data_IF_259908985079
#
_entry.id   IF_259908985079
#
_cell.length_a   1.000
_cell.length_b   1.000
_cell.length_c   1.000
_cell.angle_alpha   90.00
_cell.angle_beta   90.00
_cell.angle_gamma   90.00
#
_symmetry.space_group_name_H-M   'P 1'
#
loop_
_entity.id
_entity.type
_entity.pdbx_description
1 polymer ?
#
# COMPACT_ATOMS: atom_id res chain seq x y z
N UNK A 1 -6.28 12.90 -15.62
CA UNK A 1 -6.21 12.29 -14.59
C UNK A 1 -6.93 14.21 -14.11
N UNK A 2 -7.94 13.84 -13.21
CA UNK A 2 -8.83 15.46 -12.70
C UNK A 2 -7.84 15.78 -11.42
N UNK A 3 -7.04 17.32 -11.69
CA UNK A 3 -6.24 17.73 -10.28
C UNK A 3 -7.33 17.94 -9.19
N UNK A 4 -8.73 18.18 -9.03
CA UNK A 4 -9.44 17.83 -8.24
C UNK A 4 -9.71 17.22 -7.42
N UNK A 5 -9.31 15.45 -7.41
CA UNK A 5 -9.32 14.37 -6.43
C UNK A 5 -7.98 14.69 -5.38
N UNK A 6 -6.82 14.99 -6.30
CA UNK A 6 -5.62 15.03 -5.47
C UNK A 6 -6.15 16.33 -4.92
N UNK A 7 -6.26 17.40 -5.23
CA UNK A 7 -6.03 18.77 -4.55
C UNK A 7 -7.35 18.04 -3.16
N UNK A 8 -8.38 17.14 -3.10
CA UNK A 8 -9.12 17.27 -2.43
C UNK A 8 -8.54 16.15 -1.28
N UNK A 9 -7.87 15.24 -1.92
CA UNK A 9 -6.89 13.93 -1.14
C UNK A 9 -6.02 14.72 -0.16
N UNK A 10 -5.32 16.14 -0.49
CA UNK A 10 -3.80 16.77 0.15
C UNK A 10 -4.68 17.31 0.88
N UNK A 11 -6.03 17.71 0.75
CA UNK A 11 -6.70 19.32 1.90
C UNK A 11 -6.72 18.07 3.06
N UNK A 12 -7.73 16.79 2.62
CA UNK A 12 -8.17 16.29 3.55
C UNK A 12 -6.99 15.26 4.63
N UNK A 13 -6.10 14.89 3.89
CA UNK A 13 -4.61 14.11 4.08
C UNK A 13 -3.99 15.46 5.34
N UNK A 14 -3.74 16.75 4.73
CA UNK A 14 -3.74 17.62 5.78
C UNK A 14 -4.37 18.17 6.73
N UNK A 15 -5.53 18.07 6.93
CA UNK A 15 -6.42 17.98 8.03
C UNK A 15 -6.60 17.44 9.14
N UNK A 16 -5.81 16.14 8.76
CA UNK A 16 -6.15 14.25 8.99
C UNK A 16 -4.98 14.59 10.31
N UNK A 17 -4.04 15.04 9.54
CA UNK A 17 -2.15 14.93 10.02
C UNK A 17 -2.28 16.22 10.84
N UNK A 18 -3.02 17.54 10.81
CA UNK A 18 -3.44 18.47 12.08
C UNK A 18 -3.93 17.94 13.36
N UNK A 19 -5.30 17.42 12.92
CA UNK A 19 -6.13 16.85 14.00
C UNK A 19 -5.44 15.87 15.05
N UNK A 20 -4.08 14.85 13.93
CA UNK A 20 -3.76 13.60 14.62
C UNK A 20 -2.51 14.49 15.42
N UNK A 21 -1.98 15.20 15.08
CA UNK A 21 -0.47 16.31 15.76
C UNK A 21 -1.27 17.02 17.05
N UNK A 22 -2.48 17.16 16.97
CA UNK A 22 -3.07 18.22 17.83
C UNK A 22 -4.12 17.31 19.05
N UNK A 23 -4.03 16.29 18.53
CA UNK A 23 -4.64 14.89 19.29
C UNK A 23 -3.68 14.30 21.01
N UNK A 24 -4.38 14.67 21.84
CA UNK A 24 -3.72 15.00 22.94
C UNK A 24 -3.54 13.54 23.80
N UNK A 25 -4.43 12.86 23.34
CA UNK A 25 -4.53 11.21 23.79
C UNK A 25 -3.66 10.30 23.07
N UNK A 26 -3.12 10.56 22.11
CA UNK A 26 -2.21 9.71 20.85
C UNK A 26 -1.02 9.65 21.44
N UNK A 27 0.00 8.67 21.97
CA UNK A 27 1.10 8.42 22.07
C UNK A 27 2.32 8.74 20.47
N UNK A 28 3.24 9.78 21.22
CA UNK A 28 4.45 9.96 20.91
C UNK A 28 4.52 8.47 19.48
N UNK A 29 4.63 7.35 19.84
CA UNK A 29 5.21 6.24 19.27
C UNK A 29 4.29 5.78 17.72
N UNK A 30 2.99 6.31 17.89
CA UNK A 30 1.56 6.41 16.79
C UNK A 30 1.99 7.69 15.93
N UNK A 31 2.46 8.62 16.55
CA UNK A 31 2.60 9.85 15.35
C UNK A 31 4.10 9.26 14.76
N UNK A 32 4.98 8.62 14.99
CA UNK A 32 6.19 7.93 14.42
C UNK A 32 6.58 6.89 14.02
N UNK A 33 5.05 6.01 14.18
CA UNK A 33 4.80 4.76 13.22
C UNK A 33 3.98 5.61 12.15
N UNK A 34 3.04 6.69 11.76
CA UNK A 34 2.63 6.99 10.77
C UNK A 34 3.73 7.16 10.15
N UNK A 35 4.92 8.34 10.10
CA UNK A 35 5.62 9.11 9.73
C UNK A 35 7.06 7.86 9.07
N UNK A 36 7.23 6.25 9.17
CA UNK A 36 7.68 5.40 8.76
C UNK A 36 6.66 4.49 8.36
N UNK A 37 5.26 4.64 8.34
CA UNK A 37 4.07 3.64 7.85
C UNK A 37 4.62 3.82 5.95
N UNK A 38 4.34 5.14 5.81
CA UNK A 38 4.23 6.04 4.77
C UNK A 38 5.43 5.39 3.72
N UNK A 39 7.04 5.51 4.16
CA UNK A 39 7.84 5.79 3.28
C UNK A 39 7.93 3.73 2.79
N UNK A 40 7.69 3.13 3.90
CA UNK A 40 7.92 1.66 4.32
C UNK A 40 6.38 0.83 3.53
N UNK A 41 4.94 1.74 3.43
CA UNK A 41 4.15 1.16 2.50
C UNK A 41 4.40 1.30 1.03
N UNK A 42 5.33 2.33 0.75
CA UNK A 42 5.37 2.56 -0.53
C UNK A 42 6.41 1.83 -1.23
N UNK A 43 7.28 1.67 -0.48
CA UNK A 43 8.47 0.52 -1.04
C UNK A 43 8.03 -0.74 -1.02
N UNK A 44 7.19 -0.99 -0.22
CA UNK A 44 6.44 -2.66 -0.16
C UNK A 44 5.46 -2.68 -1.34
N UNK A 45 4.84 -1.67 -1.90
CA UNK A 45 3.92 -1.03 -2.74
C UNK A 45 5.22 -1.47 -4.09
N UNK A 46 6.31 -0.45 -4.26
CA UNK A 46 7.11 -0.31 -5.29
C UNK A 46 7.34 -2.32 -5.81
N UNK A 47 7.63 -2.65 -4.37
CA UNK A 47 8.19 -4.56 -4.77
C UNK A 47 7.21 -5.47 -5.40
N UNK A 48 6.02 -4.79 -4.76
CA UNK A 48 4.52 -5.52 -5.69
C UNK A 48 4.67 -5.15 -7.14
N UNK A 49 4.74 -4.04 -7.51
CA UNK A 49 4.85 -3.40 -8.59
C UNK A 49 5.49 -3.63 -9.64
N UNK A 50 7.03 -4.11 -9.24
CA UNK A 50 8.16 -4.49 -9.71
C UNK A 50 8.51 -6.09 -10.03
N UNK A 51 7.53 -6.97 -9.09
CA UNK A 51 7.43 -8.60 -8.94
C UNK A 51 7.59 -9.30 -10.19
N UNK A 52 6.80 -8.70 -11.25
CA UNK A 52 5.94 -8.91 -12.88
C UNK A 52 7.29 -8.89 -13.80
N UNK A 53 8.33 -7.81 -13.38
CA UNK A 53 8.98 -7.48 -13.77
C UNK A 53 10.68 -8.60 -14.31
N UNK A 54 10.08 -8.93 -15.20
CA UNK A 54 11.26 -9.99 -15.71
C UNK A 54 12.80 -9.71 -15.51
N UNK A 55 13.07 -8.28 -15.64
CA UNK A 55 14.41 -7.99 -15.70
C UNK A 55 14.95 -7.96 -14.80
N UNK A 56 14.70 -7.49 -13.63
CA UNK A 56 14.63 -7.30 -12.77
C UNK A 56 15.29 -9.04 -11.51
N UNK A 57 14.58 -10.02 -12.60
CA UNK A 57 15.06 -11.25 -11.55
C UNK A 57 15.23 -12.20 -12.54
N UNK A 58 16.57 -12.14 -13.67
CA UNK A 58 16.41 -12.87 -14.99
C UNK A 58 16.77 -14.32 -14.22
N UNK A 59 17.40 -14.76 -13.03
CA UNK A 59 17.60 -16.27 -12.73
C UNK A 59 16.49 -16.76 -12.09
N UNK A 60 15.45 -16.05 -11.79
CA UNK A 60 14.09 -16.70 -11.53
C UNK A 60 13.33 -16.03 -12.05
N UNK A 61 13.05 -16.33 -13.67
CA UNK A 61 11.83 -15.53 -14.73
C UNK A 61 10.93 -15.98 -13.69
N UNK A 62 9.77 -14.84 -13.33
CA UNK A 62 9.27 -14.40 -12.15
C UNK A 62 7.82 -15.06 -12.42
N UNK A 63 7.90 -15.71 -13.51
CA UNK A 63 6.75 -16.74 -14.03
C UNK A 63 7.00 -18.10 -14.47
N UNK A 64 7.37 -19.21 -13.77
CA UNK A 64 8.19 -20.65 -14.36
C UNK A 64 7.27 -20.89 -15.83
N UNK A 65 7.53 -21.16 -16.61
CA UNK A 65 6.97 -21.59 -17.88
C UNK A 65 6.15 -23.15 -17.33
N UNK A 66 6.72 -23.63 -16.29
CA UNK A 66 5.70 -24.93 -15.87
C UNK A 66 5.32 -24.46 -14.28
N UNK A 67 4.04 -24.99 -14.19
CA UNK A 67 2.79 -24.44 -13.19
C UNK A 67 3.87 -25.39 -12.00
N UNK A 68 3.98 -24.69 -11.06
CA UNK A 68 4.70 -25.47 -9.68
C UNK A 68 3.69 -27.15 -9.10
N UNK A 69 3.18 -27.21 -9.88
CA UNK A 69 2.31 -28.63 -9.53
C UNK A 69 3.23 -29.85 -10.10
N UNK A 70 3.46 -30.13 -9.04
CA UNK A 70 3.57 -31.47 -9.52
C UNK A 70 3.10 -32.62 -10.24
N UNK A 71 3.06 -32.81 -11.53
CA UNK A 71 2.67 -33.50 -12.19
C UNK A 71 1.57 -33.43 -13.35
N UNK A 72 1.51 -32.01 -14.01
CA UNK A 72 1.07 -31.63 -14.68
C UNK A 72 1.90 -30.88 -15.65
N UNK A 73 2.30 -31.50 -17.22
CA UNK A 73 3.41 -31.14 -17.73
C UNK A 73 1.82 -30.00 -18.83
N UNK A 74 2.11 -28.79 -18.55
CA UNK A 74 1.30 -27.41 -19.53
C UNK A 74 2.24 -26.74 -20.05
N UNK A 75 2.50 -27.10 -21.69
CA UNK A 75 3.40 -25.90 -22.20
C UNK A 75 2.86 -24.73 -22.37
N UNK A 76 1.53 -24.18 -21.33
CA UNK A 76 0.90 -23.07 -21.56
C UNK A 76 1.71 -21.86 -21.73
N UNK A 77 1.70 -20.76 -21.94
CA UNK A 77 1.85 -19.28 -22.23
C UNK A 77 1.78 -18.56 -20.62
N UNK A 78 2.64 -18.20 -20.22
CA UNK A 78 2.46 -17.59 -18.29
C UNK A 78 2.62 -15.76 -19.00
N UNK A 79 1.66 -15.48 -17.77
CA UNK A 79 1.69 -14.13 -17.95
C UNK A 79 2.15 -13.55 -16.41
N UNK A 80 2.71 -12.73 -16.09
CA UNK A 80 3.42 -12.07 -14.74
C UNK A 80 1.50 -10.68 -15.59
N UNK A 81 1.19 -10.32 -13.42
CA UNK A 81 0.25 -9.41 -13.98
C UNK A 81 0.84 -8.08 -12.82
N UNK A 82 0.69 -7.49 -12.57
CA UNK A 82 0.87 -6.30 -11.64
C UNK A 82 -0.06 -5.89 -11.64
N UNK A 83 -1.03 -5.15 -10.54
CA UNK A 83 -2.18 -4.64 -10.39
C UNK A 83 -2.12 -3.51 -9.53
N UNK A 84 -2.36 -2.20 -9.61
CA UNK A 84 -2.04 -1.22 -8.83
C UNK A 84 -2.96 -1.10 -7.58
N UNK A 85 -3.85 -1.03 -7.94
CA UNK A 85 -5.05 -1.22 -6.64
C UNK A 85 -6.35 -2.50 -6.66
N UNK A 86 -6.31 -3.07 -5.68
CA UNK A 86 -5.83 -3.89 -4.76
C UNK A 86 -4.19 -4.46 -5.02
N UNK A 87 -2.80 -3.57 -4.10
CA UNK A 87 -1.65 -4.04 -5.00
C UNK A 87 -1.13 -5.43 -5.05
N UNK A 88 -1.52 -6.18 -6.14
CA UNK A 88 -0.97 -7.43 -6.17
C UNK A 88 -0.10 -7.81 -7.34
N UNK A 89 1.14 -8.64 -7.31
CA UNK A 89 1.53 -9.10 -8.10
C UNK A 89 1.22 -10.88 -8.40
N UNK A 90 0.84 -11.31 -9.51
CA UNK A 90 0.76 -12.94 -9.58
C UNK A 90 0.90 -13.26 -11.28
N UNK A 91 1.30 -14.67 -10.89
CA UNK A 91 1.46 -15.05 -12.45
C UNK A 91 0.27 -16.11 -12.99
N UNK A 92 -0.32 -15.63 -14.16
CA UNK A 92 -1.38 -16.64 -14.41
C UNK A 92 -1.21 -17.70 -15.71
N UNK A 93 -1.88 -18.76 -15.38
CA UNK A 93 -1.31 -19.66 -16.45
C UNK A 93 -2.90 -19.67 -17.08
N UNK A 94 -2.65 -19.98 -18.88
CA UNK A 94 -4.08 -20.72 -19.82
C UNK A 94 -5.22 -21.22 -19.00
N UNK A 95 -4.42 -22.54 -18.03
CA UNK A 95 -5.50 -22.97 -17.67
C UNK A 95 -5.98 -22.54 -16.07
N UNK A 96 -5.75 -21.13 -16.04
CA UNK A 96 -6.40 -20.13 -15.19
C UNK A 96 -6.15 -20.51 -13.40
N UNK A 97 -5.17 -21.44 -13.34
CA UNK A 97 -4.06 -21.41 -12.18
C UNK A 97 -3.28 -19.74 -11.92
N UNK A 98 -3.56 -19.61 -10.86
CA UNK A 98 -3.02 -18.44 -10.23
C UNK A 98 -1.81 -18.54 -9.37
N UNK A 99 -0.67 -17.89 -9.20
CA UNK A 99 0.42 -17.95 -7.99
C UNK A 99 1.00 -16.62 -7.83
N UNK A 100 0.78 -16.71 -6.36
CA UNK A 100 1.50 -15.19 -5.70
C UNK A 100 3.02 -14.91 -5.93
N UNK A 101 2.93 -13.88 -6.73
CA UNK A 101 4.52 -13.58 -6.74
C UNK A 101 5.26 -12.98 -5.09
N UNK A 102 4.45 -11.84 -4.55
CA UNK A 102 5.06 -11.12 -3.22
C UNK A 102 4.12 -11.19 -2.28
N UNK A 103 3.65 -12.25 -2.19
CA UNK A 103 2.57 -12.22 -0.45
C UNK A 103 2.68 -11.72 0.72
N UNK A 104 4.32 -12.04 0.43
CA UNK A 104 4.88 -10.97 1.98
C UNK A 104 4.77 -9.70 1.94
N UNK A 105 5.42 -9.26 0.44
CA UNK A 105 5.38 -7.41 0.63
C UNK A 105 3.63 -7.31 0.54
N UNK A 106 2.56 -7.80 -0.25
CA UNK A 106 1.12 -7.53 0.01
C UNK A 106 0.26 -7.73 1.68
N UNK A 107 1.15 -8.77 1.89
CA UNK A 107 1.02 -7.92 3.64
C UNK A 107 1.66 -7.25 4.18
N UNK A 108 2.33 -6.31 4.16
CA UNK A 108 3.08 -5.70 4.72
C UNK A 108 2.62 -4.16 4.01
N UNK A 109 2.58 -4.35 3.22
CA UNK A 109 1.66 -3.12 2.52
C UNK A 109 0.63 -2.90 3.32
N UNK A 110 -0.65 -3.96 3.27
CA UNK A 110 -1.64 -3.62 4.22
C UNK A 110 -1.57 -3.38 5.50
N UNK A 111 -0.58 -3.70 6.28
CA UNK A 111 -0.12 -3.42 7.42
C UNK A 111 0.17 -2.04 7.66
N UNK A 112 1.51 -1.53 6.70
CA UNK A 112 1.37 0.09 6.55
C UNK A 112 0.16 0.69 6.27
N UNK A 113 -0.77 0.14 5.55
CA UNK A 113 -1.41 1.05 5.17
C UNK A 113 -2.62 1.37 6.30
N UNK A 114 -2.94 0.25 7.17
CA UNK A 114 -3.61 0.10 7.99
C UNK A 114 -3.35 1.12 9.05
N UNK A 115 -1.09 0.99 9.44
CA UNK A 115 -1.25 2.14 10.38
C UNK A 115 -0.66 3.58 10.03
N UNK A 116 -1.35 3.55 8.30
CA UNK A 116 -1.69 4.80 7.92
C UNK A 116 -2.74 5.51 8.21
N UNK A 117 -3.90 4.95 7.27
CA UNK A 117 -4.97 5.06 8.00
C UNK A 117 -5.78 5.18 9.10
N UNK A 118 -5.67 4.70 9.64
CA UNK A 118 -6.60 4.08 11.09
C UNK A 118 -5.99 5.49 11.86
N UNK A 119 -4.77 5.78 12.28
CA UNK A 119 -4.14 7.33 13.00
C UNK A 119 -4.85 8.45 11.98
N UNK A 120 -4.84 8.32 11.15
CA UNK A 120 -5.20 9.73 10.16
C UNK A 120 -6.54 9.94 10.45
N UNK A 121 -7.38 9.04 10.35
CA UNK A 121 -8.65 8.78 10.37
C UNK A 121 -9.16 9.36 11.86
N UNK A 122 -8.37 8.74 12.93
CA UNK A 122 -8.39 9.37 14.17
C UNK A 122 -8.24 10.69 14.43
N UNK A 123 -7.15 11.10 13.76
CA UNK A 123 -6.99 12.81 13.85
C UNK A 123 -8.01 13.46 12.67
N UNK A 124 -8.37 13.14 11.59
CA UNK A 124 -9.43 13.87 10.66
C UNK A 124 -10.79 13.81 11.79
N UNK A 125 -11.24 12.86 12.75
CA UNK A 125 -11.87 12.79 13.40
C UNK A 125 -12.17 13.71 14.70
N UNK A 126 -11.34 13.66 15.46
CA UNK A 126 -10.80 14.91 16.26
C UNK A 126 -10.83 15.80 15.55
N UNK A 127 -10.13 16.74 14.51
CA UNK A 127 -10.33 17.74 13.89
C UNK A 127 -11.42 17.93 13.41
N UNK A 128 -12.66 17.77 13.20
CA UNK A 128 -13.89 17.68 13.00
C UNK A 128 -14.61 17.61 14.10
N UNK A 129 -14.49 17.28 15.13
CA UNK A 129 -14.86 17.28 16.87
C UNK A 129 -14.90 18.23 17.26
N UNK A 130 -13.81 18.87 17.08
CA UNK A 130 -12.77 20.06 17.85
C UNK A 130 -11.69 21.08 16.90
N UNK A 131 -12.62 22.17 16.03
CA UNK A 131 -11.75 22.70 14.95
C UNK A 131 -11.29 23.69 15.77
N UNK A 132 -11.20 24.28 16.67
CA UNK A 132 -10.50 25.14 17.52
C UNK A 132 -9.32 24.65 17.90
N UNK A 133 -8.81 23.42 18.17
CA UNK A 133 -8.46 22.81 18.12
C UNK A 133 -6.87 23.08 17.41
N UNK A 134 -7.30 23.20 16.06
CA UNK A 134 -6.88 23.70 14.85
C UNK A 134 -6.19 24.68 15.03
N UNK A 135 -6.50 25.73 15.28
CA UNK A 135 -6.16 27.23 15.21
C UNK A 135 -5.65 28.03 16.55
N UNK A 136 -5.03 26.70 17.08
CA UNK A 136 -4.41 27.37 18.29
C UNK A 136 -2.92 27.30 18.65
N UNK A 137 -2.09 26.90 17.31
CA UNK A 137 -0.81 26.80 16.74
C UNK A 137 -0.50 28.52 15.96
N UNK A 138 -1.39 29.48 15.92
CA UNK A 138 -1.00 30.46 15.36
C UNK A 138 -1.14 31.92 16.51
N UNK A 139 -0.47 31.43 17.72
CA UNK A 139 -0.24 32.37 18.21
C UNK A 139 1.31 32.38 19.31
#
# INVERSE_FOLDING_TARGET
MTLLPVFVGLVVGWVALRGLLAHPLLPLWARTAVFWAVPLGALTWFVIMTADDAFLFPETAPCPREPMQKGILGSGEVSGISTPFPPRAYCRWEDGTVYDLAPGAEFLFWVFFALTVVPLAAGLWHALREPKSLLRRTR
#
